data_IF_520959734261
#
_entry.id   IF_520959734261
#
_cell.length_a   1.000
_cell.length_b   1.000
_cell.length_c   1.000
_cell.angle_alpha   90.00
_cell.angle_beta   90.00
_cell.angle_gamma   90.00
#
_symmetry.space_group_name_H-M   'P 1'
#
loop_
_entity.id
_entity.type
_entity.pdbx_description
1 polymer ?
#
# COMPACT_ATOMS: atom_id res chain seq x y z
N UNK A 1 29.70 9.13 -36.09
CA UNK A 1 28.60 8.73 -35.86
C UNK A 1 28.63 9.94 -34.60
N UNK A 2 27.57 10.54 -34.72
CA UNK A 2 27.16 11.85 -33.36
C UNK A 2 27.20 10.83 -32.05
N UNK A 3 27.72 10.67 -30.98
CA UNK A 3 28.09 10.08 -29.76
C UNK A 3 26.43 10.08 -29.39
N UNK A 4 25.70 9.50 -29.06
CA UNK A 4 24.35 10.14 -28.26
C UNK A 4 24.44 10.54 -26.76
N UNK A 5 24.28 11.51 -26.25
CA UNK A 5 24.50 11.83 -24.97
C UNK A 5 23.12 11.54 -24.73
N UNK A 6 22.55 11.32 -23.69
CA UNK A 6 21.88 11.61 -22.75
C UNK A 6 21.62 11.56 -20.97
N UNK A 7 20.92 12.29 -20.80
CA UNK A 7 20.64 12.45 -18.76
C UNK A 7 19.56 11.80 -18.19
N UNK A 8 19.94 11.11 -17.26
CA UNK A 8 19.20 10.27 -15.66
C UNK A 8 19.27 11.40 -14.86
N UNK A 9 18.45 10.86 -13.73
CA UNK A 9 18.91 11.54 -12.34
C UNK A 9 19.10 10.42 -11.13
N UNK A 10 20.37 10.53 -10.39
CA UNK A 10 20.51 9.48 -9.18
C UNK A 10 19.64 9.41 -8.18
N UNK A 11 19.60 8.76 -7.23
CA UNK A 11 19.05 8.59 -6.50
C UNK A 11 18.85 10.01 -5.36
N UNK A 12 19.78 10.84 -5.13
CA UNK A 12 19.62 12.21 -4.67
C UNK A 12 18.97 13.43 -5.58
N UNK A 13 18.64 13.37 -7.12
CA UNK A 13 17.73 13.95 -8.00
C UNK A 13 19.58 14.55 -8.81
N UNK A 14 20.57 14.43 -8.57
CA UNK A 14 21.37 15.17 -9.52
C UNK A 14 21.89 14.28 -10.44
N UNK A 15 22.12 15.11 -11.66
CA UNK A 15 22.27 14.68 -13.28
C UNK A 15 23.29 13.24 -13.35
N UNK A 16 22.79 12.73 -14.07
CA UNK A 16 23.40 11.42 -14.36
C UNK A 16 23.94 11.03 -15.99
N UNK A 17 24.91 11.32 -16.27
CA UNK A 17 25.45 11.07 -17.97
C UNK A 17 25.37 9.70 -18.30
N UNK A 18 24.40 9.65 -19.10
CA UNK A 18 24.23 7.88 -20.21
C UNK A 18 25.36 8.66 -21.64
N UNK A 19 26.25 7.95 -21.57
CA UNK A 19 27.24 7.69 -22.91
C UNK A 19 27.14 6.37 -22.80
N UNK A 20 26.82 6.12 -24.37
CA UNK A 20 27.14 4.75 -25.32
C UNK A 20 26.40 3.58 -24.07
N UNK A 21 25.62 3.47 -23.73
CA UNK A 21 25.00 2.76 -22.46
C UNK A 21 25.47 2.96 -21.64
N UNK A 22 26.28 3.44 -20.99
CA UNK A 22 27.35 3.50 -19.93
C UNK A 22 26.77 5.04 -18.83
N UNK A 23 26.59 4.24 -17.64
CA UNK A 23 26.31 5.68 -16.75
C UNK A 23 27.21 6.43 -15.74
N UNK A 24 27.24 8.09 -16.25
CA UNK A 24 28.67 8.39 -15.49
C UNK A 24 27.67 9.26 -14.20
N UNK A 25 28.87 9.89 -13.76
CA UNK A 25 28.65 10.64 -11.94
C UNK A 25 28.72 11.96 -12.53
N UNK A 26 28.65 13.16 -12.17
CA UNK A 26 29.76 14.39 -12.43
C UNK A 26 30.42 14.51 -10.82
N UNK A 27 31.73 14.47 -11.53
CA UNK A 27 32.68 14.55 -10.34
C UNK A 27 33.25 15.84 -10.26
N UNK A 28 33.65 16.64 -10.91
CA UNK A 28 33.54 17.73 -11.55
C UNK A 28 33.26 19.00 -11.88
N UNK A 29 32.74 20.51 -11.80
CA UNK A 29 32.32 21.36 -12.19
C UNK A 29 33.90 22.48 -12.76
N UNK A 30 33.85 22.93 -13.49
CA UNK A 30 35.09 23.85 -14.01
C UNK A 30 34.64 24.86 -14.23
N UNK A 31 35.08 26.15 -15.03
CA UNK A 31 34.01 27.59 -15.62
C UNK A 31 33.87 27.12 -17.23
N UNK A 32 34.29 26.11 -18.08
CA UNK A 32 34.40 26.02 -19.32
C UNK A 32 33.74 24.53 -19.33
N UNK A 33 33.80 23.61 -18.48
CA UNK A 33 33.83 22.13 -18.69
C UNK A 33 33.11 21.19 -17.35
N UNK A 34 32.14 20.38 -17.84
CA UNK A 34 32.04 19.30 -16.15
C UNK A 34 32.92 17.57 -16.96
N UNK A 35 33.03 17.58 -15.59
CA UNK A 35 33.74 16.04 -16.14
C UNK A 35 32.71 15.48 -15.31
N UNK A 36 32.77 14.01 -15.71
CA UNK A 36 32.21 12.80 -15.43
C UNK A 36 32.98 11.73 -15.49
N UNK A 37 32.41 10.99 -14.57
CA UNK A 37 33.08 9.45 -13.77
C UNK A 37 32.26 8.61 -14.09
N UNK A 38 32.44 7.28 -14.81
CA UNK A 38 32.02 5.94 -14.43
C UNK A 38 31.70 5.52 -12.90
N UNK A 39 30.30 5.26 -13.06
CA UNK A 39 29.50 4.44 -11.86
C UNK A 39 29.93 3.71 -11.33
N UNK A 40 30.76 2.88 -12.09
CA UNK A 40 31.88 1.58 -11.87
C UNK A 40 33.29 1.84 -11.03
N UNK A 41 33.14 2.33 -9.69
CA UNK A 41 34.46 2.57 -9.39
C UNK A 41 35.38 1.58 -9.45
N UNK A 42 35.77 0.68 -10.40
CA UNK A 42 36.67 0.03 -10.70
C UNK A 42 37.36 -0.03 -11.92
N UNK A 43 36.75 1.12 -12.89
CA UNK A 43 36.91 1.81 -14.33
C UNK A 43 36.97 3.20 -14.35
N UNK A 44 38.55 3.45 -14.96
CA UNK A 44 38.89 5.09 -14.86
C UNK A 44 38.35 5.20 -16.26
N UNK A 45 37.45 5.23 -16.12
CA UNK A 45 37.00 6.32 -17.77
C UNK A 45 36.05 7.63 -17.11
N UNK A 46 36.47 8.38 -17.69
CA UNK A 46 36.55 10.90 -17.49
C UNK A 46 35.97 10.53 -18.88
N UNK A 47 34.44 11.12 -18.86
CA UNK A 47 33.90 12.02 -19.82
C UNK A 47 33.89 13.06 -19.62
N UNK A 48 34.22 14.58 -21.00
CA UNK A 48 34.14 15.46 -20.38
C UNK A 48 33.03 16.11 -21.58
N UNK A 49 32.10 17.28 -20.83
CA UNK A 49 31.63 17.96 -21.55
C UNK A 49 30.99 19.37 -21.33
N UNK A 50 30.40 20.23 -22.17
CA UNK A 50 31.04 21.52 -21.78
C UNK A 50 29.50 21.92 -20.78
N UNK A 51 29.34 23.16 -20.77
CA UNK A 51 28.28 23.70 -19.54
C UNK A 51 27.07 23.00 -20.23
N UNK A 52 26.82 23.08 -21.42
CA UNK A 52 25.29 23.29 -22.37
C UNK A 52 25.16 21.39 -22.65
N UNK A 53 26.23 20.54 -21.95
CA UNK A 53 26.21 19.39 -21.71
C UNK A 53 26.30 18.28 -23.37
N UNK A 54 26.88 18.92 -23.83
CA UNK A 54 27.54 18.61 -25.34
C UNK A 54 28.77 18.54 -25.26
N UNK A 55 29.03 16.26 -26.16
CA UNK A 55 30.16 16.37 -25.81
C UNK A 55 31.46 16.69 -26.20
N UNK A 56 32.64 17.02 -25.26
CA UNK A 56 33.94 17.40 -25.64
C UNK A 56 35.16 15.86 -25.79
N UNK A 57 35.00 15.19 -24.98
CA UNK A 57 35.83 14.17 -24.72
C UNK A 57 35.66 12.92 -23.97
N UNK A 58 35.83 11.61 -24.42
CA UNK A 58 36.72 10.67 -23.06
C UNK A 58 38.16 10.10 -23.50
N UNK A 59 37.87 10.14 -22.02
CA UNK A 59 39.62 9.64 -21.69
C UNK A 59 39.36 8.07 -20.73
N UNK A 60 40.22 7.17 -20.96
CA UNK A 60 39.90 5.42 -21.13
C UNK A 60 38.68 4.60 -21.84
N UNK A 61 38.66 3.70 -21.25
CA UNK A 61 37.37 2.63 -22.09
C UNK A 61 36.79 1.73 -20.80
N UNK A 62 35.37 1.38 -21.86
CA UNK A 62 34.74 0.88 -20.39
C UNK A 62 34.91 -0.42 -20.62
N UNK A 63 35.58 -1.06 -20.25
CA UNK A 63 36.09 -3.04 -20.50
C UNK A 63 34.63 -3.64 -19.44
N UNK A 64 33.59 -3.31 -19.16
CA UNK A 64 33.20 -3.75 -18.48
C UNK A 64 31.14 -3.97 -19.35
N UNK A 65 30.85 -5.21 -18.46
CA UNK A 65 29.71 -5.92 -19.16
C UNK A 65 28.37 -4.57 -18.69
N UNK A 66 28.09 -4.41 -19.79
CA UNK A 66 26.57 -3.22 -19.92
C UNK A 66 25.43 -4.41 -18.81
N UNK A 67 24.84 -4.36 -17.96
CA UNK A 67 23.50 -5.48 -17.41
C UNK A 67 22.84 -4.26 -18.11
N UNK A 68 21.67 -4.66 -19.25
CA UNK A 68 20.96 -3.81 -20.09
C UNK A 68 19.80 -3.67 -19.75
N UNK A 69 19.38 -4.19 -18.22
CA UNK A 69 18.21 -3.83 -17.45
C UNK A 69 18.39 -2.53 -16.72
N UNK A 70 19.53 -2.32 -15.89
CA UNK A 70 20.22 -1.59 -15.38
C UNK A 70 19.82 0.02 -16.16
N UNK A 71 19.99 0.15 -17.14
CA UNK A 71 19.33 1.35 -17.74
C UNK A 71 18.13 1.90 -17.95
N UNK A 72 17.43 0.45 -18.49
CA UNK A 72 16.07 0.37 -18.64
C UNK A 72 15.38 0.93 -16.97
N UNK A 73 15.53 0.10 -16.16
CA UNK A 73 15.41 0.57 -14.46
C UNK A 73 15.82 1.69 -14.40
N UNK A 74 16.43 2.31 -14.86
CA UNK A 74 16.88 3.85 -14.10
C UNK A 74 16.29 4.85 -15.25
N UNK A 75 15.77 4.82 -16.54
CA UNK A 75 15.11 5.61 -17.01
C UNK A 75 13.46 5.10 -16.53
N UNK A 76 13.14 3.76 -16.11
CA UNK A 76 11.98 4.32 -15.76
C UNK A 76 11.79 4.28 -14.96
N UNK A 77 12.50 4.85 -13.07
CA UNK A 77 12.90 5.63 -12.41
C UNK A 77 12.34 6.66 -12.28
N UNK A 78 13.57 7.49 -13.66
CA UNK A 78 13.68 8.87 -14.10
C UNK A 78 12.12 9.21 -14.27
N UNK A 79 11.21 8.74 -15.12
CA UNK A 79 10.30 9.07 -15.73
C UNK A 79 9.37 8.64 -13.99
N UNK A 80 9.56 8.03 -13.19
CA UNK A 80 8.59 7.56 -12.21
C UNK A 80 9.07 9.17 -11.17
N UNK A 81 9.82 9.35 -11.44
CA UNK A 81 9.97 10.43 -10.17
C UNK A 81 9.53 12.02 -10.46
N UNK A 82 9.54 12.21 -12.24
CA UNK A 82 9.05 13.23 -12.60
C UNK A 82 7.97 13.41 -12.83
N UNK A 83 7.02 11.98 -12.59
CA UNK A 83 5.45 11.96 -13.00
C UNK A 83 5.18 12.16 -11.19
N UNK A 84 5.69 11.29 -10.17
CA UNK A 84 5.51 11.43 -8.57
C UNK A 84 5.49 13.35 -8.41
N UNK A 85 6.41 13.90 -8.90
CA UNK A 85 6.78 15.40 -8.56
C UNK A 85 5.48 16.56 -9.20
N UNK A 86 5.57 16.38 -10.36
CA UNK A 86 4.43 16.79 -11.43
C UNK A 86 2.87 16.65 -11.46
N UNK A 87 2.65 15.37 -11.12
CA UNK A 87 1.23 14.95 -11.38
C UNK A 87 0.46 14.51 -9.55
N UNK A 88 -0.99 14.90 -9.72
CA UNK A 88 -1.56 14.44 -8.45
C UNK A 88 -2.21 13.05 -8.90
N UNK A 89 -1.50 12.05 -9.53
CA UNK A 89 -1.93 10.86 -10.01
C UNK A 89 -1.01 9.84 -8.64
N UNK A 90 -2.00 9.03 -7.77
CA UNK A 90 -0.88 7.94 -7.32
C UNK A 90 0.13 7.63 -7.38
N UNK A 91 0.96 7.41 -6.74
CA UNK A 91 2.51 6.90 -7.01
C UNK A 91 2.39 5.45 -7.79
N UNK A 92 1.29 5.02 -7.23
CA UNK A 92 1.05 3.39 -7.37
C UNK A 92 0.15 3.33 -8.82
N UNK A 93 -0.39 4.16 -9.30
CA UNK A 93 -1.30 4.57 -10.63
C UNK A 93 0.29 4.62 -11.80
N UNK A 94 0.88 5.54 -10.95
CA UNK A 94 2.64 5.93 -11.82
C UNK A 94 3.34 4.87 -11.80
N UNK A 95 3.26 3.98 -11.14
CA UNK A 95 4.35 2.32 -11.20
C UNK A 95 3.24 1.77 -12.28
N UNK A 96 2.13 1.42 -11.89
CA UNK A 96 1.30 0.38 -12.72
C UNK A 96 1.74 0.72 -14.14
N UNK A 97 1.30 2.26 -14.67
CA UNK A 97 1.32 2.88 -16.03
C UNK A 97 2.77 2.34 -16.80
N UNK A 98 3.87 2.80 -15.70
CA UNK A 98 4.56 2.90 -16.27
C UNK A 98 5.56 1.41 -16.35
N UNK A 99 5.26 0.75 -15.43
CA UNK A 99 5.61 -0.90 -16.24
C UNK A 99 5.03 -1.59 -16.87
N UNK A 100 3.52 -1.19 -17.09
CA UNK A 100 2.79 -1.70 -18.16
C UNK A 100 3.06 -1.55 -19.36
N UNK A 101 4.41 -0.35 -19.58
CA UNK A 101 4.63 0.07 -20.86
C UNK A 101 5.89 -1.03 -21.31
N UNK A 102 6.70 -1.81 -20.58
CA UNK A 102 7.68 -1.95 -20.62
C UNK A 102 7.92 -3.96 -20.67
N UNK A 103 8.55 -4.41 -21.44
CA UNK A 103 8.81 -5.80 -21.45
C UNK A 103 10.24 -6.25 -20.73
N UNK A 104 10.18 -6.67 -19.92
CA UNK A 104 10.94 -6.76 -18.94
C UNK A 104 11.78 -8.59 -18.79
N UNK A 105 12.45 -8.97 -18.94
CA UNK A 105 12.77 -10.49 -18.46
C UNK A 105 12.60 -10.19 -16.98
N UNK A 106 12.59 -11.63 -16.62
CA UNK A 106 12.50 -12.36 -15.27
C UNK A 106 13.16 -11.77 -14.46
N UNK A 107 14.54 -11.85 -14.78
CA UNK A 107 15.43 -11.09 -13.89
C UNK A 107 15.66 -9.43 -13.90
N UNK A 108 14.98 -8.55 -14.68
CA UNK A 108 15.37 -7.32 -15.08
C UNK A 108 13.33 -6.82 -14.18
N UNK A 109 12.72 -7.71 -13.86
CA UNK A 109 11.23 -7.73 -13.01
C UNK A 109 12.15 -7.85 -11.41
N UNK A 110 12.93 -8.37 -10.93
CA UNK A 110 13.19 -8.81 -9.83
C UNK A 110 13.87 -7.45 -9.51
N UNK A 111 14.61 -6.72 -10.63
CA UNK A 111 15.62 -5.51 -9.92
C UNK A 111 14.47 -4.29 -9.70
N UNK A 112 13.37 -4.01 -10.32
CA UNK A 112 12.58 -2.76 -10.14
C UNK A 112 12.21 -2.31 -9.47
N UNK A 113 12.38 -1.11 -9.09
CA UNK A 113 12.60 -0.50 -7.95
C UNK A 113 10.93 -0.82 -7.15
N UNK A 114 11.14 -1.27 -5.59
CA UNK A 114 9.98 -1.35 -5.26
C UNK A 114 9.60 -0.11 -4.25
N UNK A 115 8.12 0.27 -4.49
CA UNK A 115 7.50 1.25 -4.15
C UNK A 115 7.15 0.86 -2.56
N UNK A 116 7.85 0.96 -1.80
CA UNK A 116 7.25 1.16 -0.16
C UNK A 116 6.58 2.32 0.37
N UNK A 117 5.40 1.84 0.66
CA UNK A 117 4.31 2.67 1.47
C UNK A 117 4.41 2.73 2.53
N UNK A 118 5.06 4.18 3.30
CA UNK A 118 5.16 4.50 4.17
C UNK A 118 3.40 5.00 5.20
N UNK A 119 3.01 4.44 5.74
CA UNK A 119 1.28 4.94 6.70
C UNK A 119 1.41 5.26 7.94
N UNK A 120 1.30 6.84 8.02
CA UNK A 120 1.84 7.76 9.28
C UNK A 120 0.11 7.91 10.06
N UNK A 121 -0.01 7.90 11.21
CA UNK A 121 -1.13 8.36 11.69
C UNK A 121 -0.83 10.05 12.09
N UNK A 122 -1.67 10.60 11.30
CA UNK A 122 -1.82 11.72 10.80
C UNK A 122 -2.31 12.65 12.17
N UNK A 123 -3.32 11.90 13.12
CA UNK A 123 -4.21 13.00 13.95
C UNK A 123 -4.62 11.64 15.02
N UNK A 124 -5.10 12.39 16.27
CA UNK A 124 -5.65 11.26 17.41
C UNK A 124 -6.43 12.04 17.57
N UNK A 125 -7.68 11.21 18.11
CA UNK A 125 -9.22 12.28 18.29
C UNK A 125 -9.47 11.41 19.85
N UNK A 126 -9.80 12.15 20.31
CA UNK A 126 -10.69 11.45 21.26
C UNK A 126 -12.29 12.35 21.09
N UNK A 127 -13.03 11.39 20.82
CA UNK A 127 -14.86 12.11 20.65
C UNK A 127 -15.66 11.74 21.75
N UNK A 128 -16.55 12.64 22.12
CA UNK A 128 -17.15 12.55 23.22
C UNK A 128 -18.52 11.13 22.89
N UNK A 129 -18.46 11.15 21.45
CA UNK A 129 -19.86 10.05 21.43
C UNK A 129 -19.36 9.24 19.97
N UNK A 130 -20.09 8.57 19.04
CA UNK A 130 -20.17 8.03 17.88
C UNK A 130 -21.49 8.45 16.79
N UNK A 131 -21.82 10.15 17.33
CA UNK A 131 -22.76 9.75 16.33
C UNK A 131 -22.16 11.09 14.64
N UNK A 132 -22.85 10.88 14.05
CA UNK A 132 -22.96 11.67 12.83
C UNK A 132 -22.20 12.72 12.89
N UNK A 133 -22.61 13.48 13.70
CA UNK A 133 -22.41 15.11 13.91
C UNK A 133 -20.89 15.37 14.45
N UNK A 134 -20.62 14.50 15.27
CA UNK A 134 -19.23 14.66 15.72
C UNK A 134 -18.34 14.25 15.05
N UNK A 135 -18.56 13.60 13.72
CA UNK A 135 -17.52 13.03 12.86
C UNK A 135 -17.39 13.88 11.98
N UNK A 136 -18.81 14.43 11.29
CA UNK A 136 -18.76 15.60 10.24
C UNK A 136 -17.80 17.24 11.15
N UNK A 137 -17.96 17.38 12.17
CA UNK A 137 -16.81 18.71 12.84
C UNK A 137 -15.92 18.15 12.92
N UNK A 138 -15.52 16.41 13.02
CA UNK A 138 -14.04 16.42 13.06
C UNK A 138 -13.28 16.61 11.67
N UNK A 139 -13.95 15.78 10.54
CA UNK A 139 -13.77 15.97 9.25
C UNK A 139 -13.50 17.67 9.01
N UNK A 140 -14.35 18.62 8.98
CA UNK A 140 -14.35 19.79 8.83
C UNK A 140 -13.19 20.37 9.67
N UNK A 141 -13.23 20.38 10.66
CA UNK A 141 -11.95 20.73 11.64
C UNK A 141 -10.52 20.19 10.55
N UNK A 142 -10.39 18.79 9.93
CA UNK A 142 -9.33 18.38 9.60
C UNK A 142 -9.18 19.59 8.00
N UNK A 143 -10.26 19.78 7.79
CA UNK A 143 -9.90 20.55 6.69
C UNK A 143 -9.81 22.10 6.61
N UNK A 144 -10.39 22.70 8.12
CA UNK A 144 -9.44 23.74 8.17
C UNK A 144 -8.16 23.63 8.86
N UNK A 145 -7.51 22.70 9.38
CA UNK A 145 -6.29 22.70 10.15
C UNK A 145 -5.36 22.34 8.67
N UNK A 146 -5.86 21.49 7.78
CA UNK A 146 -5.16 21.60 6.53
C UNK A 146 -4.98 22.86 5.59
N UNK A 147 -6.19 23.63 5.68
CA UNK A 147 -6.31 25.37 4.69
C UNK A 147 -5.46 26.15 5.64
N UNK A 148 -5.19 26.08 6.87
CA UNK A 148 -4.35 26.71 7.59
C UNK A 148 -2.88 26.63 7.72
N UNK A 149 -2.56 25.39 7.13
CA UNK A 149 -1.15 24.67 6.39
C UNK A 149 -0.54 25.14 5.46
N UNK A 150 -2.03 25.53 4.08
CA UNK A 150 -1.80 25.95 2.63
C UNK A 150 -1.97 24.67 2.02
N UNK A 151 -2.49 23.90 2.90
CA UNK A 151 -2.75 22.95 1.88
C UNK A 151 -4.51 22.19 1.65
N UNK A 152 -4.49 21.16 0.64
CA UNK A 152 -6.38 20.75 0.94
C UNK A 152 -6.08 19.35 1.33
N UNK A 153 -6.94 19.19 1.96
CA UNK A 153 -8.04 17.72 2.52
C UNK A 153 -8.66 17.12 2.14
N UNK A 154 -8.71 16.57 0.91
CA UNK A 154 -9.40 15.87 -0.24
C UNK A 154 -8.82 14.36 -0.34
N UNK A 155 -9.48 13.73 0.43
CA UNK A 155 -9.27 12.28 0.06
C UNK A 155 -9.84 11.78 -1.31
N UNK A 156 -9.45 11.11 -1.93
CA UNK A 156 -9.59 10.57 -3.10
C UNK A 156 -10.56 8.85 -2.63
N UNK A 157 -10.01 8.57 -1.63
CA UNK A 157 -10.28 7.36 -0.52
C UNK A 157 -10.52 7.78 1.10
N UNK A 158 -11.61 6.71 1.05
CA UNK A 158 -11.78 6.30 2.57
C UNK A 158 -12.15 4.91 3.13
N UNK A 159 -11.21 4.67 4.19
CA UNK A 159 -11.85 3.35 4.36
C UNK A 159 -12.22 3.34 6.06
N UNK A 160 -13.13 3.50 7.00
CA UNK A 160 -13.43 3.49 8.16
C UNK A 160 -13.90 1.95 8.44
N UNK A 161 -14.67 1.86 9.73
CA UNK A 161 -15.37 0.58 9.87
C UNK A 161 -17.11 1.01 9.69
N UNK A 162 -17.73 0.09 9.95
CA UNK A 162 -19.23 -0.20 9.43
C UNK A 162 -20.22 0.51 10.09
N UNK A 163 -19.78 1.90 10.56
CA UNK A 163 -20.54 2.59 11.33
C UNK A 163 -21.41 3.08 11.41
N UNK A 164 -22.12 3.61 10.76
CA UNK A 164 -23.29 3.97 10.21
C UNK A 164 -23.12 5.73 10.19
N UNK A 165 -22.66 6.30 11.41
CA UNK A 165 -22.33 7.45 11.56
C UNK A 165 -21.10 8.16 11.13
N UNK A 166 -20.29 7.31 11.15
CA UNK A 166 -19.13 7.69 10.30
C UNK A 166 -19.17 7.30 8.61
N UNK A 167 -19.94 6.67 8.13
CA UNK A 167 -20.45 6.36 7.00
C UNK A 167 -21.18 8.00 6.60
N UNK A 168 -22.37 8.18 7.08
CA UNK A 168 -23.09 9.07 6.95
C UNK A 168 -21.70 10.77 6.63
N UNK A 169 -20.75 10.89 7.76
CA UNK A 169 -20.33 11.83 8.04
C UNK A 169 -19.15 11.86 6.83
N UNK A 170 -18.30 10.53 6.51
CA UNK A 170 -17.85 10.87 4.88
C UNK A 170 -18.28 11.15 3.55
N UNK A 171 -20.13 10.43 4.14
CA UNK A 171 -20.45 10.97 2.59
C UNK A 171 -21.04 12.48 2.28
N UNK A 172 -20.87 13.08 4.25
CA UNK A 172 -21.80 14.51 3.79
C UNK A 172 -20.24 15.46 3.18
N UNK A 173 -18.81 15.22 4.09
CA UNK A 173 -18.14 15.80 4.28
C UNK A 173 -16.97 15.55 2.98
N UNK A 174 -16.87 14.60 2.39
CA UNK A 174 -16.22 14.55 1.07
C UNK A 174 -16.87 13.36 -0.08
N UNK A 175 -17.97 13.61 -0.71
CA UNK A 175 -19.10 13.18 -1.52
C UNK A 175 -18.41 12.65 -2.53
N UNK A 176 -17.06 13.09 -3.10
CA UNK A 176 -16.57 12.48 -4.26
C UNK A 176 -15.45 11.50 -4.22
N UNK A 177 -15.54 11.13 -2.48
CA UNK A 177 -14.17 9.94 -2.10
C UNK A 177 -15.31 8.71 -1.98
N UNK A 178 -14.36 7.95 -2.67
CA UNK A 178 -14.36 6.54 -2.22
C UNK A 178 -14.96 6.15 -1.36
N UNK A 179 -16.07 5.53 -0.54
CA UNK A 179 -15.62 4.88 0.51
C UNK A 179 -16.18 3.50 0.68
N UNK A 180 -15.06 2.97 1.24
CA UNK A 180 -15.23 1.46 1.18
C UNK A 180 -15.19 0.91 3.03
N UNK A 181 -15.08 -0.37 3.26
CA UNK A 181 -15.55 -0.42 4.70
C UNK A 181 -14.09 -1.52 5.18
N UNK A 182 -13.71 -0.93 6.52
CA UNK A 182 -12.68 -2.52 6.85
C UNK A 182 -13.20 -3.66 7.24
N UNK A 183 -12.65 -4.46 6.41
CA UNK A 183 -12.58 -5.73 6.43
C UNK A 183 -12.21 -6.64 7.69
N UNK A 184 -11.71 -6.06 8.47
CA UNK A 184 -11.18 -6.54 9.90
C UNK A 184 -11.90 -6.79 10.90
N UNK A 185 -13.43 -5.90 10.88
CA UNK A 185 -14.14 -6.15 12.10
C UNK A 185 -15.27 -6.93 11.90
N UNK A 186 -15.01 -8.31 10.91
CA UNK A 186 -15.69 -8.86 10.91
C UNK A 186 -15.26 -10.51 11.52
N UNK A 187 -14.06 -10.56 11.63
CA UNK A 187 -13.38 -11.81 11.78
C UNK A 187 -13.62 -12.62 13.20
N UNK A 188 -13.83 -12.47 13.97
CA UNK A 188 -14.31 -12.90 15.69
C UNK A 188 -15.28 -13.84 15.95
N UNK A 189 -15.59 -14.16 15.05
CA UNK A 189 -16.87 -15.23 15.31
C UNK A 189 -16.24 -16.76 14.86
N UNK A 190 -15.97 -17.76 15.47
CA UNK A 190 -15.63 -19.28 14.96
C UNK A 190 -16.59 -20.58 14.32
N UNK A 191 -17.97 -19.87 14.32
CA UNK A 191 -19.04 -20.78 13.61
C UNK A 191 -18.81 -20.75 11.80
N UNK A 192 -18.56 -22.24 11.53
CA UNK A 192 -18.70 -22.09 9.89
C UNK A 192 -19.45 -21.30 9.34
N UNK A 193 -20.88 -20.88 9.53
CA UNK A 193 -21.93 -20.32 9.01
C UNK A 193 -20.89 -18.61 9.03
N UNK A 194 -20.71 -18.42 10.00
CA UNK A 194 -19.97 -17.16 10.31
C UNK A 194 -18.95 -16.33 9.15
N UNK A 195 -18.32 -17.56 9.20
CA UNK A 195 -16.59 -17.80 8.08
C UNK A 195 -17.15 -17.73 7.11
N UNK A 196 -18.33 -18.20 6.03
CA UNK A 196 -19.14 -18.18 5.09
C UNK A 196 -19.82 -16.96 4.81
N UNK A 197 -20.54 -16.37 5.34
CA UNK A 197 -20.66 -14.89 5.56
C UNK A 197 -19.78 -14.24 5.01
N UNK A 198 -19.01 -14.06 6.47
CA UNK A 198 -17.68 -13.11 5.81
C UNK A 198 -16.59 -13.71 4.15
N UNK A 199 -16.47 -14.98 3.81
CA UNK A 199 -16.43 -15.42 2.90
C UNK A 199 -17.09 -14.45 1.49
N UNK A 200 -18.18 -14.18 1.85
CA UNK A 200 -18.69 -13.05 0.59
C UNK A 200 -18.07 -12.13 0.22
N UNK A 201 -17.26 -11.29 1.45
CA UNK A 201 -16.87 -10.14 0.90
C UNK A 201 -15.78 -10.26 -0.05
N UNK A 202 -15.10 -11.67 -0.36
CA UNK A 202 -14.07 -12.01 -1.24
C UNK A 202 -14.78 -12.61 -2.58
N UNK A 203 -16.08 -12.65 -2.78
CA UNK A 203 -16.64 -13.51 -3.70
C UNK A 203 -16.78 -12.42 -4.78
N UNK A 204 -16.91 -12.95 -6.18
CA UNK A 204 -17.57 -12.13 -7.55
C UNK A 204 -18.53 -11.90 -7.19
N UNK A 205 -18.61 -10.52 -7.14
CA UNK A 205 -20.27 -9.82 -6.65
C UNK A 205 -21.32 -10.71 -7.40
N UNK A 206 -21.24 -10.72 -8.50
CA UNK A 206 -22.25 -11.81 -9.17
C UNK A 206 -22.58 -12.87 -8.61
N UNK A 207 -21.70 -13.58 -7.68
CA UNK A 207 -21.91 -14.88 -6.50
C UNK A 207 -22.46 -14.44 -5.53
N UNK A 208 -22.79 -13.36 -4.92
CA UNK A 208 -22.76 -13.27 -3.40
C UNK A 208 -24.11 -13.52 -3.23
N UNK A 209 -24.83 -13.27 -3.79
CA UNK A 209 -26.61 -13.16 -3.27
C UNK A 209 -26.97 -14.41 -3.29
N UNK A 210 -26.49 -15.02 -4.40
CA UNK A 210 -27.12 -16.57 -4.75
C UNK A 210 -26.06 -17.24 -3.25
N UNK A 211 -25.08 -17.75 -3.14
CA UNK A 211 -24.03 -17.77 -2.27
C UNK A 211 -24.83 -17.39 -0.54
N UNK A 212 -25.16 -16.64 -0.42
CA UNK A 212 -25.86 -16.05 0.57
C UNK A 212 -27.35 -16.61 0.82
N UNK A 213 -27.81 -16.81 -0.28
CA UNK A 213 -29.24 -17.68 -0.09
C UNK A 213 -29.41 -18.97 0.20
N UNK A 214 -27.58 -19.41 -0.29
CA UNK A 214 -27.63 -21.03 -0.14
C UNK A 214 -27.11 -20.81 1.84
N UNK A 215 -26.55 -20.17 1.97
CA UNK A 215 -26.13 -20.07 3.46
C UNK A 215 -27.46 -20.05 4.43
N UNK A 216 -28.41 -18.91 3.70
CA UNK A 216 -29.58 -19.36 4.51
C UNK A 216 -30.28 -20.48 4.89
N UNK A 217 -30.42 -21.33 3.89
CA UNK A 217 -31.19 -22.35 3.46
C UNK A 217 -30.72 -23.85 4.34
N UNK A 218 -29.19 -23.08 4.29
CA UNK A 218 -28.55 -24.45 5.34
C UNK A 218 -28.36 -24.36 6.38
N UNK A 219 -28.47 -22.88 7.31
CA UNK A 219 -28.40 -22.34 8.66
C UNK A 219 -29.36 -22.93 9.78
N UNK A 220 -28.92 -22.99 10.52
CA UNK A 220 -30.20 -23.38 12.05
C UNK A 220 -30.60 -22.28 12.08
N UNK A 221 -32.17 -22.47 12.82
CA UNK A 221 -32.63 -21.50 13.65
C UNK A 221 -32.19 -20.18 14.58
N UNK A 222 -31.32 -20.97 14.94
CA UNK A 222 -30.28 -20.11 16.17
C UNK A 222 -29.48 -19.06 15.27
N UNK A 223 -29.30 -18.70 14.50
CA UNK A 223 -28.49 -17.47 13.26
C UNK A 223 -29.62 -16.90 12.86
N UNK A 224 -31.08 -16.82 12.50
CA UNK A 224 -32.13 -16.71 12.06
C UNK A 224 -32.23 -14.86 12.37
N UNK A 225 -31.48 -14.27 13.17
CA UNK A 225 -31.63 -13.18 13.20
C UNK A 225 -30.62 -12.24 12.90
N UNK A 226 -29.34 -13.42 12.98
CA UNK A 226 -28.22 -12.86 12.50
C UNK A 226 -28.64 -12.44 10.56
N UNK A 227 -28.70 -13.72 10.28
CA UNK A 227 -29.40 -13.54 8.37
C UNK A 227 -30.01 -12.50 8.64
N UNK A 228 -31.07 -12.45 8.80
CA UNK A 228 -32.14 -11.34 8.50
C UNK A 228 -31.44 -9.73 8.45
N UNK A 229 -30.32 -9.91 9.55
CA UNK A 229 -29.62 -8.30 9.91
C UNK A 229 -29.27 -8.35 8.67
N UNK A 230 -28.31 -9.74 8.38
CA UNK A 230 -27.16 -9.72 7.59
C UNK A 230 -27.76 -9.24 5.93
N UNK A 231 -29.21 -10.05 5.74
CA UNK A 231 -29.52 -10.17 3.74
C UNK A 231 -29.83 -8.34 4.13
N UNK A 232 -30.46 -7.71 5.20
CA UNK A 232 -30.87 -6.23 5.16
C UNK A 232 -29.88 -5.09 5.16
N UNK A 233 -28.82 -5.48 5.77
CA UNK A 233 -27.44 -4.63 5.76
C UNK A 233 -26.56 -4.72 4.63
N UNK A 234 -26.16 -6.15 4.42
CA UNK A 234 -25.36 -6.38 3.48
C UNK A 234 -25.70 -6.54 1.83
N UNK A 235 -26.68 -7.03 1.89
CA UNK A 235 -27.67 -7.94 0.48
C UNK A 235 -28.24 -6.33 -0.29
N UNK A 236 -29.08 -6.22 0.90
CA UNK A 236 -30.67 -5.78 0.25
C UNK A 236 -30.00 -3.55 0.05
N UNK A 237 -30.17 -3.51 1.57
CA UNK A 237 -30.91 -1.79 1.19
C UNK A 237 -30.02 -0.88 2.05
N UNK A 238 -29.15 -1.27 2.74
CA UNK A 238 -28.02 -0.43 3.93
C UNK A 238 -26.95 0.11 3.38
N UNK A 239 -26.10 -1.03 2.55
CA UNK A 239 -24.52 -0.88 1.95
C UNK A 239 -24.24 -1.52 0.99
N UNK A 240 -24.14 -0.55 -0.14
CA UNK A 240 -23.80 -1.08 -1.59
C UNK A 240 -22.83 -1.95 -1.50
N UNK A 241 -23.03 -3.43 -2.28
CA UNK A 241 -22.11 -4.23 -2.43
C UNK A 241 -20.51 -3.97 -2.68
N UNK A 242 -20.32 -3.23 -3.32
CA UNK A 242 -18.88 -2.55 -4.53
C UNK A 242 -18.72 -1.73 -3.18
N UNK A 243 -19.07 -1.66 -1.60
CA UNK A 243 -18.46 -0.84 -0.70
C UNK A 243 -17.63 -1.77 0.50
N UNK A 244 -18.46 -3.07 0.51
CA UNK A 244 -17.87 -3.86 1.52
C UNK A 244 -17.19 -5.16 0.40
N UNK A 245 -17.42 -5.32 -0.80
CA UNK A 245 -16.50 -6.48 -1.48
C UNK A 245 -15.27 -6.55 -1.80
N UNK A 246 -14.71 -6.69 -1.91
CA UNK A 246 -13.05 -6.93 -1.90
C UNK A 246 -12.38 -8.15 -2.77
N UNK A 247 -13.48 -8.50 -3.59
CA UNK A 247 -12.78 -9.60 -4.65
C UNK A 247 -12.20 -9.09 -5.59
N UNK A 248 -11.97 -7.80 -5.77
CA UNK A 248 -11.45 -7.37 -6.74
C UNK A 248 -10.50 -6.22 -6.47
N UNK A 249 -10.08 -6.45 -5.14
CA UNK A 249 -9.02 -5.81 -4.42
C UNK A 249 -7.75 -7.14 -4.16
N UNK A 250 -6.71 -6.16 -3.96
CA UNK A 250 -5.51 -6.87 -3.90
C UNK A 250 -5.63 -7.39 -1.92
N UNK A 251 -5.67 -8.19 -1.77
CA UNK A 251 -5.50 -8.76 -0.27
C UNK A 251 -3.94 -9.11 0.17
N UNK A 252 -3.05 -8.07 0.03
CA UNK A 252 -1.74 -7.71 0.57
C UNK A 252 -1.86 -7.79 2.48
N UNK A 253 -0.90 -8.81 3.14
CA UNK A 253 -1.17 -8.69 4.89
C UNK A 253 -0.20 -7.93 5.12
N UNK A 254 -0.19 -7.44 5.66
CA UNK A 254 1.04 -6.92 6.71
C UNK A 254 0.60 -7.34 8.13
N UNK A 255 0.98 -8.81 8.40
CA UNK A 255 0.90 -9.12 9.32
C UNK A 255 1.71 -8.63 10.52
N UNK A 256 2.22 -7.92 11.03
CA UNK A 256 3.02 -7.43 12.33
C UNK A 256 2.21 -8.64 13.00
N UNK A 257 2.14 -9.85 13.49
CA UNK A 257 1.99 -10.40 14.38
C UNK A 257 3.53 -10.95 15.15
N UNK A 258 3.99 -10.22 15.95
CA UNK A 258 5.83 -10.31 16.65
C UNK A 258 6.82 -9.63 15.94
N UNK A 259 7.64 -8.91 17.00
CA UNK A 259 8.97 -8.35 16.68
C UNK A 259 8.92 -6.86 16.92
N UNK A 260 9.85 -7.12 18.24
CA UNK A 260 10.14 -5.13 18.72
C UNK A 260 11.06 -4.30 17.81
N UNK A 261 10.96 -4.56 16.94
CA UNK A 261 11.88 -3.70 15.61
C UNK A 261 10.49 -3.36 14.22
N UNK A 262 10.48 -1.96 13.59
CA UNK A 262 10.14 -1.30 12.07
C UNK A 262 10.61 -2.59 11.44
N UNK A 263 9.98 -3.73 11.09
CA UNK A 263 10.33 -4.23 9.61
C UNK A 263 9.63 -3.68 8.75
N UNK A 264 10.15 -2.99 8.28
CA UNK A 264 9.98 -2.61 6.53
C UNK A 264 9.49 -3.32 5.19
N UNK A 265 8.60 -3.12 4.96
CA UNK A 265 7.91 -3.87 3.53
C UNK A 265 8.36 -3.64 2.13
N UNK A 266 8.85 -4.47 1.63
CA UNK A 266 8.69 -4.70 0.32
C UNK A 266 7.23 -4.93 -0.38
N UNK A 267 7.30 -3.95 -1.34
CA UNK A 267 6.09 -4.34 -1.96
C UNK A 267 5.95 -4.20 -3.29
N UNK A 268 5.43 -5.66 -4.34
CA UNK A 268 5.51 -5.88 -5.49
C UNK A 268 3.43 -6.15 -5.23
N UNK A 269 3.09 -5.03 -5.76
CA UNK A 269 1.63 -4.98 -6.13
C UNK A 269 0.30 -4.02 -5.16
N UNK A 270 -0.63 -3.62 -6.15
CA UNK A 270 -1.92 -3.34 -5.72
C UNK A 270 -2.91 -3.04 -4.31
N UNK A 271 -3.89 -2.27 -4.37
CA UNK A 271 -4.40 -1.35 -3.18
C UNK A 271 -5.84 -1.89 -2.63
N UNK A 272 -6.05 -2.49 -1.53
CA UNK A 272 -7.21 -2.11 -0.58
C UNK A 272 -7.24 -2.45 0.55
N UNK A 273 -7.07 -3.88 0.86
CA UNK A 273 -6.37 -4.67 1.71
C UNK A 273 -5.06 -4.43 2.71
N UNK A 274 -4.48 -3.93 2.32
CA UNK A 274 -3.32 -3.92 2.78
C UNK A 274 -3.54 -2.54 3.67
N UNK A 275 -4.55 -1.54 3.51
CA UNK A 275 -4.64 -0.65 4.65
C UNK A 275 -5.19 -1.39 5.87
N UNK A 276 -6.34 -2.33 5.50
CA UNK A 276 -6.98 -2.40 6.94
C UNK A 276 -6.04 -3.48 7.76
N UNK A 277 -5.07 -3.98 7.46
CA UNK A 277 -4.14 -5.03 7.97
C UNK A 277 -3.02 -3.75 8.56
N UNK A 278 -2.35 -2.66 7.66
CA UNK A 278 -1.74 -2.20 8.97
C UNK A 278 -1.75 -1.44 9.52
N UNK A 279 -3.65 -0.57 9.79
CA UNK A 279 -4.18 0.21 11.01
C UNK A 279 -4.30 -1.26 11.88
N UNK A 280 -4.65 -2.36 11.52
CA UNK A 280 -4.36 -3.61 12.36
C UNK A 280 -2.85 -3.58 13.49
N UNK A 281 -2.32 -3.58 12.51
CA UNK A 281 -0.63 -4.09 12.86
C UNK A 281 -0.48 -2.67 14.24
N UNK A 282 -1.20 -1.34 13.71
CA UNK A 282 -0.66 -0.43 14.43
C UNK A 282 -1.57 -0.27 15.53
N UNK A 283 -3.10 -0.78 15.56
CA UNK A 283 -3.72 -0.80 16.65
C UNK A 283 -3.33 -1.62 17.60
N UNK A 284 -3.28 -2.84 16.83
CA UNK A 284 -2.74 -4.25 18.41
C UNK A 284 -1.18 -3.55 18.86
N UNK A 285 -0.90 -2.88 18.32
CA UNK A 285 1.35 -2.77 18.89
C UNK A 285 0.36 -1.40 19.68
N UNK A 286 -0.44 -0.65 19.75
CA UNK A 286 -1.32 0.58 20.24
C UNK A 286 -1.75 0.10 21.39
N UNK A 287 -2.85 -0.70 21.55
CA UNK A 287 -3.34 -1.47 22.54
C UNK A 287 -2.15 -2.17 23.34
N UNK A 288 -1.67 -3.05 22.62
CA UNK A 288 -0.11 -3.24 23.42
C UNK A 288 0.98 -2.67 24.53
N UNK A 289 1.12 -1.31 23.61
CA UNK A 289 1.55 -0.14 24.54
C UNK A 289 1.08 0.08 25.24
N UNK A 290 -0.35 0.34 25.36
CA UNK A 290 -0.99 1.04 26.30
C UNK A 290 -0.90 -0.35 27.71
N UNK A 291 -1.23 -1.10 27.20
CA UNK A 291 -1.03 -2.68 28.47
C UNK A 291 -1.95 -2.10 29.81
N UNK A 292 -3.03 -1.88 29.43
CA UNK A 292 -4.14 -1.47 29.99
C UNK A 292 -5.30 -1.29 29.39
N UNK A 293 -6.61 -2.00 30.13
CA UNK A 293 -7.72 -2.22 29.46
C UNK A 293 -8.68 -0.96 29.57
N UNK A 294 -8.67 -0.53 30.17
CA UNK A 294 -8.99 1.09 30.53
C UNK A 294 -8.00 2.35 30.95
N UNK A 295 -7.33 2.78 29.64
CA UNK A 295 -6.30 4.05 29.98
C UNK A 295 -6.73 5.15 30.25
N UNK A 296 -6.22 6.10 31.71
CA UNK A 296 -6.42 7.08 31.75
C UNK A 296 -6.10 8.23 30.34
N UNK A 297 -7.01 9.18 30.59
CA UNK A 297 -5.64 10.77 29.51
C UNK A 297 -4.94 10.98 29.29
N UNK A 298 -4.52 10.66 30.94
CA UNK A 298 -2.92 10.92 31.17
C UNK A 298 -1.75 10.08 30.30
N UNK A 299 -2.08 8.68 30.53
CA UNK A 299 -2.07 7.78 29.82
C UNK A 299 -1.78 7.50 28.56
N UNK A 300 -3.10 7.44 28.14
CA UNK A 300 -2.98 7.93 26.42
C UNK A 300 -2.35 8.85 25.88
N UNK A 301 -2.17 10.33 26.56
CA UNK A 301 -1.87 11.50 26.06
C UNK A 301 -0.17 11.13 26.01
N UNK A 302 0.48 10.50 26.85
CA UNK A 302 1.96 10.16 26.83
C UNK A 302 2.63 9.16 25.95
N UNK A 303 1.47 8.30 25.88
CA UNK A 303 1.67 7.12 24.74
C UNK A 303 1.97 7.53 23.30
N UNK A 304 0.96 8.61 23.13
CA UNK A 304 0.65 9.62 21.46
C UNK A 304 2.21 10.43 21.61
N UNK A 305 2.82 11.18 22.57
CA UNK A 305 3.41 11.87 22.74
C UNK A 305 5.18 11.12 22.13
N UNK A 306 5.14 9.45 22.89
CA UNK A 306 5.72 8.57 22.50
C UNK A 306 6.14 8.16 20.96
N UNK A 307 4.83 7.73 20.52
CA UNK A 307 4.24 7.51 19.01
C UNK A 307 5.06 8.72 18.06
N UNK A 308 4.96 9.94 18.40
CA UNK A 308 5.19 10.90 17.69
C UNK A 308 6.75 10.91 17.22
N UNK A 309 7.40 11.18 18.49
CA UNK A 309 8.66 10.76 18.51
C UNK A 309 9.61 9.93 17.96
N UNK A 310 8.78 8.75 17.83
CA UNK A 310 8.89 7.43 17.03
C UNK A 310 8.88 7.84 15.39
N UNK A 311 7.64 8.57 15.28
CA UNK A 311 7.32 8.57 13.72
C UNK A 311 8.80 9.73 13.11
N UNK A 312 9.03 10.81 14.08
CA UNK A 312 9.46 11.88 13.17
C UNK A 312 11.22 11.11 12.98
N UNK A 313 11.57 10.31 14.25
CA UNK A 313 12.84 9.46 13.96
C UNK A 313 12.75 8.78 13.01
N UNK A 314 11.72 7.80 12.45
CA UNK A 314 11.19 7.19 11.21
C UNK A 314 11.18 8.23 10.06
N UNK A 315 10.73 9.10 9.91
CA UNK A 315 10.76 10.34 9.04
C UNK A 315 12.02 10.86 8.35
N UNK A 316 12.67 10.91 9.38
CA UNK A 316 13.86 11.57 9.50
C UNK A 316 15.20 10.39 9.19
N UNK A 317 14.95 9.09 9.06
CA UNK A 317 15.99 7.83 8.73
C UNK A 317 15.23 7.45 7.28
N UNK A 318 14.12 7.99 6.80
CA UNK A 318 14.06 8.01 5.57
C UNK A 318 14.32 9.05 4.60
N UNK A 319 14.15 10.56 4.91
CA UNK A 319 14.81 11.64 4.47
C UNK A 319 16.06 11.40 4.24
N UNK A 320 16.71 10.15 5.43
CA UNK A 320 18.20 10.64 5.47
C UNK A 320 18.50 8.75 4.32
N UNK A 321 17.75 8.10 3.58
CA UNK A 321 18.13 7.62 2.60
C UNK A 321 18.01 6.08 3.11
N UNK A 322 17.64 5.78 4.40
CA UNK A 322 17.44 4.48 4.89
C UNK A 322 16.67 3.62 3.85
N UNK A 323 16.85 2.43 3.81
CA UNK A 323 16.27 1.10 2.81
C UNK A 323 15.21 0.82 3.62
N UNK A 324 14.33 0.01 3.45
CA UNK A 324 13.44 -0.89 3.83
C UNK A 324 14.32 -2.42 3.93
N UNK A 325 13.16 -2.79 5.49
CA UNK A 325 13.78 -4.00 5.80
C UNK A 325 12.66 -5.14 4.69
N UNK A 326 13.56 -6.48 4.87
CA UNK A 326 12.44 -7.55 4.03
C UNK A 326 11.14 -7.76 4.63
N UNK A 327 10.33 -8.36 3.67
CA UNK A 327 8.88 -9.29 3.98
C UNK A 327 9.17 -10.28 4.54
N UNK A 328 8.26 -10.64 5.51
CA UNK A 328 7.40 -11.40 6.37
C UNK A 328 6.85 -12.76 5.57
N UNK A 329 7.49 -14.03 5.56
CA UNK A 329 6.98 -15.06 5.24
C UNK A 329 5.85 -15.77 5.25
N UNK A 330 4.66 -15.58 6.37
CA UNK A 330 3.67 -15.38 6.55
C UNK A 330 2.55 -14.77 5.38
N UNK A 331 2.62 -13.47 5.18
CA UNK A 331 2.17 -13.21 4.04
C UNK A 331 2.17 -13.37 3.15
N UNK A 332 3.15 -14.03 2.40
CA UNK A 332 3.24 -14.83 1.34
C UNK A 332 2.21 -15.91 1.02
N UNK A 333 2.09 -16.47 2.05
CA UNK A 333 1.20 -17.63 2.66
C UNK A 333 -0.51 -17.69 2.11
N UNK A 334 -1.20 -16.48 2.71
CA UNK A 334 -2.51 -15.95 2.21
C UNK A 334 -2.84 -15.89 1.10
N UNK A 335 -2.13 -14.88 0.31
CA UNK A 335 -1.94 -14.24 -0.99
C UNK A 335 -1.92 -15.36 -2.33
N UNK A 336 -0.87 -15.75 -2.11
CA UNK A 336 -0.65 -17.64 -2.72
C UNK A 336 -2.08 -18.32 -2.46
N UNK A 337 -2.65 -18.61 -1.47
CA UNK A 337 -3.81 -18.84 -1.42
C UNK A 337 -5.12 -18.62 -2.37
N UNK A 338 -5.33 -17.41 -1.81
CA UNK A 338 -6.10 -16.49 -2.44
C UNK A 338 -6.21 -16.48 -3.74
N UNK A 339 -5.19 -16.41 -4.46
CA UNK A 339 -4.69 -16.03 -5.51
C UNK A 339 -4.54 -17.56 -6.29
N UNK A 340 -4.61 -18.84 -5.72
CA UNK A 340 -4.66 -20.39 -6.31
C UNK A 340 -6.31 -20.33 -6.31
N UNK A 341 -7.11 -20.25 -4.95
CA UNK A 341 -8.77 -19.95 -5.34
C UNK A 341 -8.75 -19.70 -6.69
N UNK A 342 -8.76 -18.09 -6.28
CA UNK A 342 -9.10 -17.24 -7.99
C UNK A 342 -9.08 -17.86 -9.30
N UNK A 343 -7.60 -18.43 -9.35
CA UNK A 343 -7.32 -18.78 -10.81
C UNK A 343 -7.97 -19.95 -10.75
N UNK A 344 -8.22 -21.08 -9.85
CA UNK A 344 -8.82 -22.49 -10.27
C UNK A 344 -10.64 -22.43 -10.31
N UNK A 345 -11.06 -20.80 -9.82
CA UNK A 345 -12.61 -20.26 -10.03
C UNK A 345 -12.35 -20.18 -11.75
N UNK A 346 -11.60 -19.28 -11.74
CA UNK A 346 -11.57 -18.70 -13.61
C UNK A 346 -11.30 -19.60 -14.37
N UNK A 347 -10.65 -20.72 -13.69
CA UNK A 347 -10.46 -22.04 -14.88
C UNK A 347 -11.06 -22.91 -14.79
N UNK A 348 -12.41 -22.88 -13.90
CA UNK A 348 -13.56 -23.62 -14.39
C UNK A 348 -13.12 -25.40 -13.23
N UNK A 349 -12.36 -25.15 -12.54
CA UNK A 349 -11.98 -26.58 -11.59
C UNK A 349 -12.47 -26.01 -10.60
N UNK A 350 -13.24 -25.15 -9.81
CA UNK A 350 -13.81 -25.19 -8.66
C UNK A 350 -15.26 -24.21 -8.77
N UNK A 351 -16.44 -24.93 -8.10
CA UNK A 351 -17.47 -24.03 -8.20
C UNK A 351 -17.64 -22.91 -7.36
N UNK A 352 -18.54 -21.72 -7.44
CA UNK A 352 -18.76 -21.31 -6.21
C UNK A 352 -18.72 -21.76 -4.48
N UNK A 353 -19.43 -22.80 -4.96
CA UNK A 353 -19.56 -23.10 -3.53
C UNK A 353 -17.94 -23.66 -2.72
N UNK A 354 -17.13 -24.36 -3.36
CA UNK A 354 -15.96 -24.30 -3.22
C UNK A 354 -15.26 -23.35 -2.80
N UNK A 355 -15.26 -22.42 -4.00
CA UNK A 355 -14.49 -21.11 -3.82
C UNK A 355 -14.83 -20.29 -2.01
N UNK A 356 -16.37 -20.18 -1.98
CA UNK A 356 -16.65 -20.05 -0.98
C UNK A 356 -16.68 -20.34 0.72
N UNK A 357 -16.05 -21.90 0.31
CA UNK A 357 -15.43 -22.14 1.56
C UNK A 357 -14.15 -22.52 1.90
N UNK A 358 -13.27 -22.16 1.06
CA UNK A 358 -12.09 -21.84 0.67
C UNK A 358 -11.91 -20.67 1.25
N UNK A 359 -12.35 -19.51 0.70
CA UNK A 359 -12.36 -17.93 1.19
C UNK A 359 -12.81 -17.85 2.92
N UNK A 360 -13.33 -18.98 3.40
CA UNK A 360 -14.30 -18.90 4.79
C UNK A 360 -12.77 -19.45 5.79
N UNK A 361 -12.44 -20.65 5.33
CA UNK A 361 -10.90 -21.19 5.57
C UNK A 361 -9.83 -20.30 5.56
N UNK A 362 -9.73 -19.26 4.39
CA UNK A 362 -8.32 -18.66 4.37
C UNK A 362 -9.05 -17.44 5.72
N UNK A 363 -9.77 -17.15 5.81
CA UNK A 363 -10.19 -16.21 7.07
C UNK A 363 -10.09 -16.45 8.66
N UNK A 364 -10.63 -17.38 8.60
CA UNK A 364 -10.49 -18.39 9.98
C UNK A 364 -8.90 -18.74 10.74
N UNK A 365 -8.14 -19.28 10.14
CA UNK A 365 -6.95 -19.32 10.28
C UNK A 365 -5.81 -18.47 11.65
N UNK A 366 -6.76 -17.83 12.18
CA UNK A 366 -5.56 -17.36 13.39
C UNK A 366 -5.61 -18.77 14.16
N UNK A 367 -3.95 -19.33 14.63
CA UNK A 367 -3.50 -20.50 14.87
C UNK A 367 -3.90 -19.76 16.24
N UNK A 368 -4.59 -20.50 17.56
CA UNK A 368 -4.42 -20.69 18.54
C UNK A 368 -2.92 -20.67 19.36
N UNK A 369 -2.48 -19.48 19.61
CA UNK A 369 -0.47 -20.13 20.64
C UNK A 369 -1.11 -21.33 21.50
N UNK A 370 -0.72 -21.83 21.28
CA UNK A 370 -0.67 -22.96 22.88
C UNK A 370 -0.26 -22.25 23.60
N UNK A 371 -0.53 -22.10 25.04
CA UNK A 371 -0.41 -21.07 26.13
C UNK A 371 1.00 -22.30 26.24
#
# INVERSE_FOLDING_TARGET
MASAISFLTTNKGEPLLVFNQYMLKCNKTSLSKKYWVCTEHRYDVYVHTNLENEFLLITGDHNHVINPNTLEIKAIEDKMKNRILNETTSIMKIYDEEIAKVHLSDEGAAELPTVIEYRVPVAYCLLSNRRATTYIELFQRFKQEATLLGKQFQPTHVVSDFESAIMSAVRHVFPAAKHSGCLFHFTRNDTPTCKELMGLSLMPICEVEQQFKRIREISSSSLYDLLVYFERQWIKDSVPLSMWNSNDVDHRTNSISEGNEIKCLRIKMKFFLNSCMLILAYNRRFSTRISKKHPNVWTFIKLIQSENVRLEHIIAQLSGGASSSKQSKNTTGFQKRFGTLKKRFNDNEINAKQLLKGLALLLGSHKKKRK
#
